data_IF_614987489733
#
_entry.id   IF_614987489733
#
_cell.length_a   1.000
_cell.length_b   1.000
_cell.length_c   1.000
_cell.angle_alpha   90.00
_cell.angle_beta   90.00
_cell.angle_gamma   90.00
#
_symmetry.space_group_name_H-M   'P 1'
#
loop_
_entity.id
_entity.type
_entity.pdbx_description
1 polymer ?
#
# COMPACT_ATOMS: atom_id res chain seq x y z
N UNK A 1 9.41 4.00 7.15
CA UNK A 1 9.26 3.76 6.05
C UNK A 1 9.79 3.90 4.98
N UNK A 2 9.67 2.80 4.53
CA UNK A 2 10.85 2.12 3.30
C UNK A 2 10.48 1.45 1.80
N UNK A 3 10.84 1.94 0.81
CA UNK A 3 10.10 1.14 -0.09
C UNK A 3 11.49 0.57 -1.05
N UNK A 4 11.42 -0.68 -0.93
CA UNK A 4 12.72 -1.52 -1.86
C UNK A 4 12.51 -2.16 -2.88
N UNK A 5 13.24 -1.37 -4.00
CA UNK A 5 13.23 -1.26 -5.41
C UNK A 5 13.99 -2.30 -5.54
N UNK A 6 13.69 -2.94 -7.04
CA UNK A 6 14.90 -3.64 -8.03
C UNK A 6 15.63 -2.72 -9.08
N UNK A 7 16.49 -2.13 -8.80
CA UNK A 7 17.93 -1.80 -9.74
C UNK A 7 17.35 -1.55 -10.95
N UNK A 8 17.61 -3.02 -11.40
CA UNK A 8 17.98 -4.12 -12.67
C UNK A 8 16.63 -3.90 -13.47
N UNK A 9 15.73 -3.51 -12.57
CA UNK A 9 14.19 -3.83 -13.41
C UNK A 9 13.82 -2.49 -13.98
N UNK A 10 14.35 -1.73 -13.34
CA UNK A 10 14.08 0.12 -13.80
C UNK A 10 12.89 0.47 -13.54
N UNK A 11 12.76 0.21 -11.78
CA UNK A 11 11.73 0.28 -10.87
C UNK A 11 11.80 1.62 -9.82
N UNK A 12 12.61 2.15 -10.05
CA UNK A 12 13.21 3.46 -9.35
C UNK A 12 11.79 4.54 -9.26
N UNK A 13 11.69 4.62 -10.48
CA UNK A 13 10.28 6.03 -10.87
C UNK A 13 9.05 5.22 -10.20
N UNK A 14 8.83 4.48 -10.33
CA UNK A 14 7.21 3.73 -9.41
C UNK A 14 7.72 3.77 -8.31
N UNK A 15 9.17 3.58 -7.39
CA UNK A 15 9.44 3.55 -5.81
C UNK A 15 9.28 4.69 -5.80
N UNK A 16 9.90 6.04 -6.28
CA UNK A 16 9.74 7.49 -6.22
C UNK A 16 8.36 7.99 -6.31
N UNK A 17 7.47 7.74 -6.76
CA UNK A 17 5.81 8.02 -7.04
C UNK A 17 5.48 7.32 -5.81
N UNK A 18 5.65 6.22 -5.26
CA UNK A 18 5.01 5.61 -4.22
C UNK A 18 5.23 6.12 -2.78
N UNK A 19 6.70 6.28 -3.11
CA UNK A 19 7.36 7.76 -1.42
C UNK A 19 6.27 8.74 -2.14
N UNK A 20 6.26 9.60 -2.79
CA UNK A 20 5.45 10.93 -3.17
C UNK A 20 3.90 10.93 -2.53
N UNK A 21 3.57 10.02 -3.12
CA UNK A 21 2.17 9.78 -2.56
C UNK A 21 2.13 9.32 -1.11
N UNK A 22 2.65 8.73 -0.32
CA UNK A 22 2.72 8.54 1.04
C UNK A 22 2.95 9.60 1.62
N UNK A 23 4.48 10.33 1.53
CA UNK A 23 4.51 11.79 1.73
C UNK A 23 3.29 12.81 1.60
N UNK A 24 3.20 12.97 0.60
CA UNK A 24 2.04 13.89 0.34
C UNK A 24 0.42 13.43 1.28
N UNK A 25 0.35 12.39 1.45
CA UNK A 25 -0.82 12.00 1.81
C UNK A 25 -0.98 11.84 3.23
N UNK A 26 0.20 11.09 4.36
CA UNK A 26 0.13 11.09 5.68
C UNK A 26 0.96 12.59 5.92
N UNK A 27 1.35 13.15 5.31
CA UNK A 27 2.59 15.24 5.61
C UNK A 27 3.29 14.42 7.00
N UNK A 28 2.83 14.45 8.00
CA UNK A 28 3.76 14.95 9.43
C UNK A 28 3.55 13.49 10.08
N UNK A 29 2.37 12.79 9.61
CA UNK A 29 2.65 11.08 9.74
C UNK A 29 3.74 10.24 9.61
N UNK A 30 4.66 10.66 8.55
CA UNK A 30 5.82 10.03 8.42
C UNK A 30 6.61 11.16 8.33
N UNK A 31 7.87 10.95 9.01
CA UNK A 31 9.10 11.46 8.81
C UNK A 31 10.07 11.06 8.02
N UNK A 32 9.66 10.30 7.22
CA UNK A 32 10.85 9.92 5.99
C UNK A 32 9.74 8.70 5.49
N UNK A 33 10.33 8.94 4.14
CA UNK A 33 10.24 7.48 2.94
C UNK A 33 11.41 7.02 2.10
N UNK A 34 12.10 6.09 2.98
CA UNK A 34 13.34 5.90 1.84
C UNK A 34 13.44 5.02 0.77
N UNK A 35 13.95 5.56 0.06
CA UNK A 35 14.44 4.21 -1.26
C UNK A 35 14.96 3.59 -1.08
N UNK A 36 15.10 2.39 -1.09
CA UNK A 36 16.24 1.17 -0.82
C UNK A 36 16.38 0.74 -2.09
N UNK A 37 17.52 0.65 -2.76
CA UNK A 37 18.37 -0.06 -4.17
C UNK A 37 18.27 -1.66 -3.74
N UNK A 38 17.76 -2.75 -4.58
CA UNK A 38 17.78 -4.10 -3.90
C UNK A 38 17.86 -4.71 -5.29
N UNK A 39 17.67 -6.09 -5.91
CA UNK A 39 17.57 -6.58 -6.99
C UNK A 39 16.84 -7.75 -6.70
N UNK A 40 16.93 -8.78 -7.91
CA UNK A 40 15.98 -10.14 -7.80
C UNK A 40 14.57 -9.49 -8.07
N UNK A 41 14.22 -8.72 -8.94
CA UNK A 41 12.79 -8.30 -8.90
C UNK A 41 11.88 -8.07 -7.51
N UNK A 42 12.68 -7.86 -6.80
CA UNK A 42 12.06 -6.96 -5.26
C UNK A 42 11.03 -5.43 -5.09
N UNK A 43 10.00 -5.55 -4.78
CA UNK A 43 9.58 -4.71 -5.00
C UNK A 43 8.60 -4.38 -3.33
N UNK A 44 9.20 -3.71 -2.20
CA UNK A 44 8.37 -3.72 -0.57
C UNK A 44 8.44 -2.66 -0.47
N UNK A 45 6.97 -2.57 0.41
CA UNK A 45 7.11 -1.25 1.24
C UNK A 45 6.91 -1.83 2.40
N UNK A 46 7.86 -1.04 3.64
CA UNK A 46 8.03 -1.88 4.90
C UNK A 46 8.04 -0.45 5.96
N UNK A 47 7.32 -0.37 7.10
CA UNK A 47 7.34 0.44 8.23
C UNK A 47 8.42 -0.23 9.30
N UNK A 48 9.22 0.49 10.00
CA UNK A 48 9.99 0.31 10.96
C UNK A 48 9.33 0.81 12.24
N UNK A 49 8.54 -0.20 13.18
CA UNK A 49 7.90 0.63 14.23
C UNK A 49 8.34 -0.05 15.45
N UNK A 50 9.55 0.03 15.64
CA UNK A 50 11.01 -0.44 16.37
C UNK A 50 10.53 -2.07 17.19
N UNK A 51 9.86 -2.57 16.84
CA UNK A 51 9.49 -3.92 17.67
C UNK A 51 10.41 -4.90 16.08
N UNK A 52 10.65 -4.14 14.67
CA UNK A 52 11.46 -4.59 14.06
C UNK A 52 10.21 -3.88 12.55
N UNK A 53 10.61 -4.39 11.32
CA UNK A 53 10.39 -4.14 9.87
C UNK A 53 8.60 -4.89 9.87
N UNK A 54 7.77 -4.29 10.02
CA UNK A 54 6.44 -4.44 9.29
C UNK A 54 6.11 -4.47 7.67
N UNK A 55 5.45 -5.15 7.55
CA UNK A 55 5.38 -5.81 5.55
C UNK A 55 4.36 -5.37 5.43
N UNK A 56 3.96 -4.11 4.76
CA UNK A 56 2.96 -3.36 4.37
C UNK A 56 2.46 -3.86 2.70
N UNK A 57 3.19 -3.80 1.94
CA UNK A 57 3.66 -4.76 0.57
C UNK A 57 4.67 -5.58 0.34
N UNK A 58 4.40 -6.49 -0.34
CA UNK A 58 5.46 -7.46 -1.03
C UNK A 58 4.99 -7.48 -2.57
N UNK A 59 5.70 -7.46 -3.80
CA UNK A 59 4.98 -7.78 -5.13
C UNK A 59 4.80 -9.21 -5.12
N UNK A 60 5.66 -10.21 -4.52
CA UNK A 60 5.89 -11.83 -4.78
C UNK A 60 4.60 -12.08 -4.25
N UNK A 61 4.21 -11.43 -2.92
CA UNK A 61 3.08 -11.70 -2.18
C UNK A 61 1.75 -11.66 -2.54
N UNK A 62 1.61 -10.38 -2.92
CA UNK A 62 0.90 -9.22 -2.98
C UNK A 62 0.04 -9.42 -4.83
N UNK A 63 1.06 -10.46 -5.22
CA UNK A 63 0.57 -10.35 -6.58
C UNK A 63 0.41 -9.38 -7.58
N UNK A 64 1.57 -8.54 -7.55
CA UNK A 64 1.92 -7.40 -8.19
C UNK A 64 2.71 -6.09 -7.93
N UNK A 65 2.12 -4.56 -8.31
CA UNK A 65 2.37 -3.77 -7.50
C UNK A 65 1.14 -2.99 -6.58
N UNK A 66 1.71 -2.57 -5.82
CA UNK A 66 0.59 -2.04 -5.43
C UNK A 66 -0.32 -0.69 -5.96
N UNK A 67 -1.74 -1.00 -6.23
CA UNK A 67 -2.66 -0.25 -6.38
C UNK A 67 -2.59 1.04 -4.91
N UNK A 68 -2.36 2.40 -5.27
CA UNK A 68 -2.12 3.42 -4.35
C UNK A 68 -3.30 2.93 -3.44
N UNK A 69 -4.45 3.55 -3.65
CA UNK A 69 -5.76 3.46 -2.36
C UNK A 69 -5.58 2.32 -1.59
N UNK A 70 -4.90 0.76 -2.07
CA UNK A 70 -4.69 -0.06 -1.21
C UNK A 70 -3.91 0.35 -0.40
N UNK A 71 -2.58 0.47 -0.77
CA UNK A 71 -1.30 1.17 0.10
C UNK A 71 -1.21 1.97 0.96
N UNK A 72 -2.50 3.21 0.57
CA UNK A 72 -2.47 4.17 1.72
C UNK A 72 -3.43 3.36 2.63
N UNK A 73 -4.47 2.53 2.51
CA UNK A 73 -5.29 1.79 3.74
C UNK A 73 -4.32 1.09 4.44
N UNK A 74 -3.60 0.23 4.16
CA UNK A 74 -2.52 -0.39 4.93
C UNK A 74 -1.60 0.29 5.65
N UNK A 75 -1.52 1.51 5.08
CA UNK A 75 -0.10 2.26 5.55
C UNK A 75 -0.71 3.02 6.53
N UNK A 76 -2.71 3.54 6.28
CA UNK A 76 -3.17 4.65 7.58
C UNK A 76 -3.18 3.67 8.72
N UNK A 77 -3.82 2.25 8.53
CA UNK A 77 -4.24 1.52 9.45
C UNK A 77 -2.85 1.17 10.76
N UNK A 78 -1.24 1.49 9.79
CA UNK A 78 -0.63 1.16 10.85
C UNK A 78 -0.17 2.15 11.51
N UNK A 79 -0.21 3.20 10.72
CA UNK A 79 0.59 4.46 11.04
C UNK A 79 -0.49 6.09 11.69
N UNK A 80 -1.54 6.18 11.65
CA UNK A 80 -2.48 7.06 11.28
C UNK A 80 -4.18 6.10 11.05
N UNK A 81 -4.05 4.96 12.33
CA UNK A 81 -5.65 4.49 12.11
C UNK A 81 -6.92 5.35 11.72
N UNK A 82 -6.24 6.83 12.68
CA UNK A 82 -7.75 7.74 13.04
C UNK A 82 -7.88 8.98 11.81
N UNK A 83 -7.06 8.88 10.92
CA UNK A 83 -7.03 9.54 9.89
C UNK A 83 -8.34 8.88 8.57
N UNK A 84 -8.95 9.83 8.03
CA UNK A 84 -9.47 9.23 7.25
C UNK A 84 -8.72 9.68 5.72
N UNK A 85 -9.17 8.68 5.02
CA UNK A 85 -8.60 8.85 3.43
C UNK A 85 -9.22 9.76 2.46
N UNK A 86 -11.05 10.05 2.82
CA UNK A 86 -11.94 10.61 1.73
C UNK A 86 -11.98 9.81 0.62
N UNK A 87 -11.97 9.89 -0.35
CA UNK A 87 -12.55 9.00 -1.30
C UNK A 87 -11.67 7.75 -1.58
N UNK A 88 -10.81 6.98 -0.79
CA UNK A 88 -9.81 6.34 -0.91
C UNK A 88 -11.16 5.11 -0.27
N UNK A 89 -11.26 5.86 1.08
CA UNK A 89 -12.24 4.81 2.00
C UNK A 89 -13.60 4.52 1.41
N UNK A 90 -14.23 5.59 0.86
CA UNK A 90 -15.70 5.49 0.40
C UNK A 90 -15.75 4.40 -1.14
N UNK A 91 -14.40 4.52 -1.46
CA UNK A 91 -14.30 3.18 -2.38
C UNK A 91 -14.18 1.59 -2.23
N UNK A 92 -14.02 1.76 -0.78
CA UNK A 92 -13.11 0.40 -0.29
C UNK A 92 -14.50 0.23 0.34
N UNK A 93 -15.32 0.66 0.92
CA UNK A 93 -16.85 0.04 1.86
C UNK A 93 -17.54 0.01 0.47
N UNK A 94 -17.34 0.73 -0.62
CA UNK A 94 -18.51 0.59 -1.82
C UNK A 94 -18.00 -0.79 -3.00
N UNK A 95 -17.04 -1.51 -3.03
CA UNK A 95 -16.76 -2.64 -3.39
C UNK A 95 -16.59 -3.52 -2.44
N UNK A 96 -16.42 -3.44 -1.04
CA UNK A 96 -16.55 -4.50 -0.33
C UNK A 96 -18.21 -4.81 0.00
N UNK A 97 -19.31 -3.91 0.16
CA UNK A 97 -20.77 -3.51 -0.18
C UNK A 97 -21.05 -4.60 -1.36
N UNK A 98 -20.30 -3.98 -2.60
CA UNK A 98 -20.58 -4.84 -3.73
C UNK A 98 -20.06 -6.17 -3.44
N UNK A 99 -19.52 -6.64 -3.43
CA UNK A 99 -18.89 -8.27 -3.05
C UNK A 99 -19.56 -8.89 -2.26
N UNK A 100 -20.25 -8.54 -1.48
CA UNK A 100 -21.38 -9.15 -0.35
C UNK A 100 -22.39 -9.20 -1.10
N UNK A 101 -23.03 -8.11 -1.88
CA UNK A 101 -24.56 -8.27 -2.39
C UNK A 101 -24.30 -9.59 -3.57
N UNK A 102 -23.18 -9.60 -4.27
CA UNK A 102 -22.83 -10.67 -5.42
C UNK A 102 -22.91 -11.48 -4.20
N UNK A 103 -22.24 -12.44 -3.22
CA UNK A 103 -22.50 -13.77 -2.76
C UNK A 103 -23.65 -13.85 -2.20
N UNK A 104 -24.48 -12.90 -1.55
CA UNK A 104 -25.80 -13.83 -1.43
C UNK A 104 -27.17 -13.74 -2.16
N UNK A 105 -26.41 -13.26 -3.91
CA UNK A 105 -27.37 -13.75 -4.76
C UNK A 105 -27.75 -14.81 -5.20
N UNK A 106 -29.28 -15.43 -5.36
CA UNK A 106 -29.57 -16.53 -5.43
C UNK A 106 -28.87 -17.25 -6.59
N UNK A 107 -27.86 -18.48 -6.24
CA UNK A 107 -27.82 -19.63 -7.43
C UNK A 107 -28.85 -19.43 -8.56
N UNK A 108 -28.88 -19.51 -9.66
CA UNK A 108 -29.96 -19.94 -11.21
C UNK A 108 -29.88 -21.32 -10.52
N UNK A 109 -31.28 -21.86 -11.23
CA UNK A 109 -31.30 -23.16 -11.28
C UNK A 109 -31.01 -23.50 -12.34
#
# INVERSE_FOLDING_TARGET
>A
MAVEYCTQCRWLLRAAWVAQELLQTFRTRLGEVALVPGTDGVFRVTLDAGDGPVLLWDRRVDGGFPEIPDLKRRVRDAVAPDLSLGHTDRAATATDAATDAATEAPRPD
#
